data_IF_846791232147
#
_entry.id   IF_846791232147
#
_cell.length_a   1.000
_cell.length_b   1.000
_cell.length_c   1.000
_cell.angle_alpha   90.00
_cell.angle_beta   90.00
_cell.angle_gamma   90.00
#
_symmetry.space_group_name_H-M   'P 1'
#
loop_
_entity.id
_entity.type
_entity.pdbx_description
1 polymer ?
#
# COMPACT_ATOMS: atom_id res chain seq x y z
N UNK A 1 -19.40 -1.78 2.69
CA UNK A 1 -18.03 -2.84 1.96
C UNK A 1 -17.07 -3.41 2.77
N UNK A 2 -16.42 -4.41 2.68
CA UNK A 2 -15.29 -4.38 3.79
C UNK A 2 -14.22 -4.16 2.73
N UNK A 3 -13.42 -3.49 2.90
CA UNK A 3 -12.28 -2.88 2.32
C UNK A 3 -11.24 -4.34 2.41
N UNK A 4 -10.62 -4.90 1.04
CA UNK A 4 -9.76 -5.45 0.93
C UNK A 4 -8.04 -5.30 0.92
N UNK A 5 -7.29 -6.03 0.89
CA UNK A 5 -5.68 -5.73 0.46
C UNK A 5 -6.26 -5.02 -0.76
N UNK A 6 -6.25 -5.92 -1.83
CA UNK A 6 -6.48 -6.08 -3.23
C UNK A 6 -7.01 -4.54 -3.78
N UNK A 7 -8.21 -4.49 -3.36
CA UNK A 7 -8.67 -3.21 -3.56
C UNK A 7 -8.57 -2.20 -2.68
N UNK A 8 -7.33 -2.12 -1.86
CA UNK A 8 -6.91 -0.89 -1.28
C UNK A 8 -5.69 -0.89 -1.98
N UNK A 9 -4.87 -1.83 -2.77
CA UNK A 9 -3.95 -1.53 -3.65
C UNK A 9 -4.55 -0.78 -4.98
N UNK A 10 -5.46 -1.34 -5.11
CA UNK A 10 -5.76 -0.34 -6.69
C UNK A 10 -5.90 0.79 -6.66
N UNK A 11 -6.97 1.10 -5.35
CA UNK A 11 -7.16 2.54 -5.23
C UNK A 11 -6.01 3.51 -5.17
N UNK A 12 -4.63 2.67 -4.32
CA UNK A 12 -3.43 3.38 -3.57
C UNK A 12 -2.76 3.50 -5.61
N UNK A 13 -2.51 2.35 -6.40
CA UNK A 13 -2.16 2.66 -7.63
C UNK A 13 -2.75 4.14 -8.04
N UNK A 14 -3.72 4.39 -8.27
CA UNK A 14 -4.60 4.86 -9.01
C UNK A 14 -4.25 6.74 -8.47
N UNK A 15 -4.50 7.06 -7.07
CA UNK A 15 -4.01 7.83 -6.53
C UNK A 15 -2.75 8.43 -6.50
N UNK A 16 -1.93 7.00 -6.68
CA UNK A 16 -0.15 7.58 -7.08
C UNK A 16 -0.02 7.72 -8.39
N UNK A 17 -0.43 7.28 -9.36
CA UNK A 17 -0.25 7.60 -10.55
C UNK A 17 -0.95 8.89 -10.66
N UNK A 18 -2.31 9.18 -10.27
CA UNK A 18 -2.77 10.81 -10.09
C UNK A 18 -1.83 11.70 -10.11
N UNK A 19 -1.05 11.49 -9.05
CA UNK A 19 -0.37 12.36 -7.71
C UNK A 19 0.77 12.68 -8.96
N UNK A 20 1.60 11.92 -9.60
CA UNK A 20 1.99 12.02 -10.74
C UNK A 20 2.36 12.52 -11.93
N UNK A 21 0.87 12.81 -12.68
CA UNK A 21 0.58 13.52 -13.61
C UNK A 21 0.06 15.02 -13.06
N UNK A 22 -0.07 15.49 -11.96
CA UNK A 22 -0.42 17.18 -11.47
C UNK A 22 0.51 17.62 -11.98
N UNK A 23 0.05 19.36 -12.49
CA UNK A 23 1.38 20.09 -13.08
C UNK A 23 1.42 21.24 -11.85
N UNK A 24 2.65 21.45 -11.65
CA UNK A 24 2.92 22.39 -10.88
C UNK A 24 1.79 23.26 -9.52
N UNK A 25 0.93 24.25 -10.68
CA UNK A 25 -0.25 24.31 -9.42
C UNK A 25 -1.21 23.70 -9.22
N UNK A 26 -1.67 22.64 -9.81
CA UNK A 26 -2.45 22.00 -9.14
C UNK A 26 -1.99 21.13 -8.18
N UNK A 27 -0.70 20.71 -8.31
CA UNK A 27 0.48 20.04 -7.23
C UNK A 27 0.34 20.73 -5.74
N UNK A 28 0.02 21.75 -5.85
CA UNK A 28 0.01 22.60 -4.45
C UNK A 28 -0.95 22.97 -3.84
N UNK A 29 -2.26 22.02 -4.66
CA UNK A 29 -3.84 22.56 -3.90
C UNK A 29 -4.03 20.68 -4.10
N UNK A 30 -4.05 20.24 -4.98
CA UNK A 30 -4.46 19.04 -4.60
C UNK A 30 -3.80 17.57 -4.25
N UNK A 31 -2.18 18.08 -4.66
CA UNK A 31 -1.11 17.06 -3.97
C UNK A 31 -1.14 16.63 -2.81
N UNK A 32 -1.57 17.56 -1.60
CA UNK A 32 -1.64 17.27 -0.24
C UNK A 32 -2.56 16.30 0.34
N UNK A 33 -4.00 16.67 -0.03
CA UNK A 33 -5.07 15.76 -0.37
C UNK A 33 -4.84 14.51 -0.81
N UNK A 34 -4.18 14.65 -2.00
CA UNK A 34 -3.95 12.81 -2.82
C UNK A 34 -3.23 12.32 -1.37
N UNK A 35 -2.12 12.59 -0.95
CA UNK A 35 -1.36 12.79 0.14
C UNK A 35 -2.03 12.11 1.31
N UNK A 36 -2.87 12.51 1.74
CA UNK A 36 -3.86 12.25 3.06
C UNK A 36 -4.40 11.05 2.34
N UNK A 37 -4.87 10.97 1.62
CA UNK A 37 -5.49 10.20 1.06
C UNK A 37 -4.67 8.46 0.91
N UNK A 38 -3.48 8.67 0.41
CA UNK A 38 -2.88 7.51 0.39
C UNK A 38 -2.00 6.94 1.63
N UNK A 39 -2.00 8.02 2.60
CA UNK A 39 -1.20 7.35 4.17
C UNK A 39 -2.88 7.11 4.83
N UNK A 40 -4.17 7.50 4.56
CA UNK A 40 -5.08 6.91 4.83
C UNK A 40 -5.16 5.42 4.48
N UNK A 41 -5.08 4.91 3.17
CA UNK A 41 -5.01 3.56 2.48
C UNK A 41 -3.75 3.11 2.98
N UNK A 42 -3.04 2.92 3.10
CA UNK A 42 -1.89 2.59 3.60
C UNK A 42 -1.96 2.21 5.57
N UNK A 43 -2.73 3.00 5.49
CA UNK A 43 -3.19 2.83 7.47
C UNK A 43 -4.00 1.81 7.28
N UNK A 44 -5.13 1.79 6.64
CA UNK A 44 -5.80 0.45 6.63
C UNK A 44 -5.30 -0.82 6.31
N UNK A 45 -4.35 -0.35 5.07
CA UNK A 45 -3.56 -1.97 4.57
C UNK A 45 -2.78 -2.91 5.28
N UNK A 46 -2.04 -1.91 6.64
CA UNK A 46 -1.31 -2.27 7.39
C UNK A 46 -2.14 -2.84 8.44
N UNK A 47 -3.19 -2.62 8.56
CA UNK A 47 -4.24 -2.84 10.00
C UNK A 47 -4.51 -3.99 9.29
N UNK A 48 -4.77 -4.50 8.31
CA UNK A 48 -5.63 -5.40 7.34
C UNK A 48 -4.61 -6.67 7.38
N UNK A 49 -4.79 -8.04 7.96
CA UNK A 49 -4.22 -9.02 8.38
C UNK A 49 -3.95 -10.00 6.62
N UNK A 50 -2.71 -10.26 5.94
CA UNK A 50 -3.02 -10.89 4.84
C UNK A 50 -2.98 -12.46 4.77
N UNK A 51 -3.50 -13.18 4.58
CA UNK A 51 -4.01 -14.14 4.40
C UNK A 51 -4.18 -14.78 3.29
N UNK A 52 -3.57 -14.55 2.02
CA UNK A 52 -3.43 -15.22 0.54
C UNK A 52 -2.34 -14.41 -0.16
N UNK A 53 -1.94 -15.21 -0.90
CA UNK A 53 -1.00 -14.55 -1.85
C UNK A 53 -1.12 -13.22 -2.29
N UNK A 54 -2.68 -13.27 -2.81
CA UNK A 54 -2.99 -12.28 -3.33
C UNK A 54 -2.76 -10.70 -2.40
N UNK A 55 -3.01 -11.09 -1.36
CA UNK A 55 -2.80 -10.16 -0.64
C UNK A 55 -1.53 -9.85 -0.08
N UNK A 56 -0.55 -10.34 -0.04
CA UNK A 56 0.99 -10.61 -0.16
C UNK A 56 1.15 -9.46 -1.32
N UNK A 57 0.63 -10.12 -2.33
CA UNK A 57 0.81 -9.05 -3.81
C UNK A 57 0.61 -7.75 -3.60
N UNK A 58 -0.35 -7.54 -3.05
CA UNK A 58 -1.28 -6.23 -2.68
C UNK A 58 -0.20 -5.56 -1.91
N UNK A 59 -0.21 -6.13 -0.63
CA UNK A 59 0.77 -5.11 0.29
C UNK A 59 2.58 -4.77 -0.46
N UNK A 60 2.93 -5.78 -1.19
CA UNK A 60 3.92 -5.45 -2.45
C UNK A 60 4.33 -4.39 -3.07
N UNK A 61 2.87 -4.43 -3.94
CA UNK A 61 2.40 -3.22 -5.15
C UNK A 61 2.21 -1.82 -4.73
N UNK A 62 1.89 -1.78 -2.97
CA UNK A 62 2.19 -0.61 -2.21
C UNK A 62 3.46 -0.20 -1.99
N UNK A 63 4.18 -1.20 -1.12
CA UNK A 63 5.68 -0.70 -0.95
C UNK A 63 6.46 -0.36 -1.98
N UNK A 64 6.19 -0.81 -3.37
CA UNK A 64 6.73 -0.83 -4.33
C UNK A 64 6.72 1.06 -4.85
N UNK A 65 5.35 1.40 -4.85
CA UNK A 65 5.12 2.99 -4.60
C UNK A 65 6.47 3.45 -3.77
N UNK A 66 6.70 2.95 -2.67
CA UNK A 66 7.59 3.76 -2.15
C UNK A 66 9.27 3.62 -2.28
N UNK A 67 9.84 2.52 -2.62
CA UNK A 67 10.59 1.82 -3.31
C UNK A 67 11.93 3.32 -4.13
N UNK A 68 10.95 3.58 -4.91
CA UNK A 68 12.00 4.85 -5.58
C UNK A 68 11.85 5.77 -4.92
N UNK A 69 11.58 6.63 -3.70
CA UNK A 69 11.78 7.29 -2.24
C UNK A 69 12.80 6.44 -1.29
N UNK A 70 13.34 7.56 -1.00
CA UNK A 70 14.52 6.97 0.07
C UNK A 70 13.63 6.60 1.68
N UNK A 71 12.74 7.11 1.56
CA UNK A 71 11.62 7.25 2.91
C UNK A 71 10.52 5.83 2.87
N UNK A 72 10.60 4.97 2.34
CA UNK A 72 9.92 4.42 2.78
C UNK A 72 9.11 4.13 4.57
N UNK A 73 7.90 4.28 4.68
CA UNK A 73 7.40 4.30 5.92
C UNK A 73 7.56 2.86 6.65
N UNK A 74 8.03 3.11 8.02
CA UNK A 74 8.33 1.84 8.74
C UNK A 74 7.46 0.50 9.01
N UNK A 75 5.96 1.20 9.05
CA UNK A 75 4.54 0.72 9.06
C UNK A 75 4.81 -0.29 8.21
N UNK A 76 4.80 -0.05 6.74
CA UNK A 76 4.34 -0.87 5.19
C UNK A 76 5.94 -1.47 5.50
N UNK A 77 6.83 -1.25 5.93
CA UNK A 77 8.15 -2.76 5.88
C UNK A 77 7.61 -3.66 6.96
N UNK A 78 7.47 -3.42 8.13
CA UNK A 78 7.37 -4.15 9.27
C UNK A 78 5.53 -4.48 8.72
N UNK A 79 4.98 -4.39 7.97
CA UNK A 79 3.69 -5.47 7.74
C UNK A 79 3.92 -6.34 6.53
N UNK A 80 4.91 -6.03 5.17
CA UNK A 80 5.66 -6.97 4.45
C UNK A 80 6.13 -7.98 5.29
N UNK A 81 7.22 -7.72 6.19
CA UNK A 81 7.48 -8.69 7.13
C UNK A 81 6.73 -10.10 7.28
N UNK A 82 5.56 -8.76 8.34
CA UNK A 82 4.11 -9.87 9.06
C UNK A 82 3.85 -10.79 7.72
N UNK A 83 3.32 -9.97 6.50
CA UNK A 83 2.76 -10.68 5.60
C UNK A 83 3.66 -12.10 5.38
N UNK A 84 5.06 -11.94 4.86
CA UNK A 84 6.36 -12.78 4.00
C UNK A 84 5.74 -14.25 5.42
N UNK A 85 5.80 -13.44 6.53
CA UNK A 85 6.02 -14.27 7.71
C UNK A 85 4.74 -15.54 7.55
N UNK A 86 3.29 -15.17 7.34
CA UNK A 86 2.00 -15.42 7.53
C UNK A 86 2.00 -16.56 6.43
N UNK A 87 2.53 -16.04 5.06
CA UNK A 87 2.56 -16.75 3.74
C UNK A 87 3.44 -18.32 3.91
N UNK A 88 4.58 -17.85 4.52
CA UNK A 88 5.40 -18.85 4.95
C UNK A 88 5.00 -19.89 6.04
N UNK A 89 4.38 -19.68 6.73
CA UNK A 89 3.38 -20.03 7.58
C UNK A 89 2.51 -21.32 7.17
N UNK A 90 1.57 -20.51 6.08
CA UNK A 90 0.65 -21.23 5.46
C UNK A 90 1.42 -22.47 4.80
N UNK A 91 2.19 -22.10 3.54
CA UNK A 91 2.95 -23.04 3.07
C UNK A 91 3.38 -24.00 3.80
N UNK A 92 3.85 -24.02 4.82
CA UNK A 92 4.51 -25.16 5.58
C UNK A 92 3.07 -26.20 6.09
N UNK A 93 2.09 -25.76 6.83
CA UNK A 93 1.27 -26.62 7.02
C UNK A 93 0.76 -27.36 5.36
N UNK A 94 0.83 -29.00 6.10
CA UNK A 94 0.92 -30.13 4.95
C UNK A 94 -0.79 -30.00 4.50
#
# INVERSE_FOLDING_TARGET
MDATLPGLALRHAVLWHTLGKLDDATAWTEGPRILEQLAEIEAQAVALEPRTVDDLQALTAIASTWSESDDVPAEIVAALVAAIDVVMALRRTP
#
